data_IF_658866160718
#
_entry.id   IF_658866160718
#
_cell.length_a   1.000
_cell.length_b   1.000
_cell.length_c   1.000
_cell.angle_alpha   90.00
_cell.angle_beta   90.00
_cell.angle_gamma   90.00
#
_symmetry.space_group_name_H-M   'P 1'
#
loop_
_entity.id
_entity.type
_entity.pdbx_description
1 polymer ?
#
# COMPACT_ATOMS: atom_id res chain seq x y z
N UNK A 1 -15.42 7.70 -3.24
CA UNK A 1 -15.68 7.70 -5.03
C UNK A 1 -14.28 8.34 -5.54
N UNK A 2 -14.18 7.94 -6.71
CA UNK A 2 -12.10 8.03 -7.33
C UNK A 2 -12.38 9.33 -7.74
N UNK A 3 -11.27 10.15 -7.52
CA UNK A 3 -11.06 11.39 -7.82
C UNK A 3 -10.48 11.21 -9.41
N UNK A 4 -10.18 12.46 -10.41
CA UNK A 4 -9.73 12.74 -11.27
C UNK A 4 -8.17 12.62 -11.02
N UNK A 5 -7.79 12.83 -10.13
CA UNK A 5 -6.49 12.96 -9.72
C UNK A 5 -6.31 11.34 -8.86
N UNK A 6 -6.90 10.43 -9.17
CA UNK A 6 -7.02 8.85 -8.65
C UNK A 6 -6.84 8.58 -7.25
N UNK A 7 -7.20 9.84 -6.34
CA UNK A 7 -7.73 9.59 -4.73
C UNK A 7 -8.48 9.09 -4.73
N UNK A 8 -8.63 8.73 -3.67
CA UNK A 8 -9.98 8.14 -2.78
C UNK A 8 -10.71 8.93 -2.19
N UNK A 9 -12.08 9.68 -1.97
CA UNK A 9 -12.29 10.34 -0.96
C UNK A 9 -13.13 9.52 -0.34
N UNK A 10 -12.54 8.65 0.67
CA UNK A 10 -13.12 8.11 1.83
C UNK A 10 -13.32 9.03 3.25
N UNK A 11 -14.07 9.23 3.70
CA UNK A 11 -14.21 9.97 4.88
C UNK A 11 -13.08 9.16 6.22
N UNK A 12 -12.62 10.11 6.95
CA UNK A 12 -11.34 10.18 7.79
C UNK A 12 -10.07 9.41 6.79
N UNK A 13 -9.84 9.08 5.45
CA UNK A 13 -8.98 8.11 5.07
C UNK A 13 -8.00 8.98 5.25
N UNK A 14 -6.46 8.52 5.00
CA UNK A 14 -5.28 9.78 4.96
C UNK A 14 -4.49 8.78 3.42
N UNK A 15 -4.62 9.80 2.61
CA UNK A 15 -3.27 8.89 1.88
C UNK A 15 -4.05 7.92 1.07
N UNK A 16 -4.86 8.03 0.64
CA UNK A 16 -6.01 6.91 0.00
C UNK A 16 -6.05 7.07 -1.55
N UNK A 17 -5.48 5.90 -2.41
CA UNK A 17 -5.24 6.48 -3.92
C UNK A 17 -5.39 4.72 -4.20
N UNK A 18 -5.95 5.19 -5.82
CA UNK A 18 -5.72 3.87 -6.51
C UNK A 18 -4.38 3.22 -6.77
N UNK A 19 -4.31 2.21 -7.02
CA UNK A 19 -2.75 1.51 -7.67
C UNK A 19 -3.21 1.01 -8.90
N UNK A 20 -3.80 -0.21 -8.90
CA UNK A 20 -4.09 -0.50 -10.51
C UNK A 20 -5.55 -1.56 -10.49
N UNK A 21 -6.15 -1.42 -11.60
CA UNK A 21 -7.48 -2.24 -11.10
C UNK A 21 -8.33 -2.11 -10.00
N UNK A 22 -8.39 -3.69 -8.78
CA UNK A 22 -9.08 -3.34 -7.80
C UNK A 22 -8.38 -3.48 -7.22
N UNK A 23 -7.26 -2.84 -6.86
CA UNK A 23 -6.24 -2.51 -6.10
C UNK A 23 -6.00 -0.81 -5.39
N UNK A 24 -6.23 -0.86 -3.98
CA UNK A 24 -6.11 0.37 -3.53
C UNK A 24 -5.30 0.41 -2.56
N UNK A 25 -4.32 1.80 -2.35
CA UNK A 25 -3.51 1.97 -1.00
C UNK A 25 -3.85 3.09 -0.05
N UNK A 26 -3.55 3.18 2.00
CA UNK A 26 -3.87 3.85 2.18
C UNK A 26 -2.83 3.83 3.72
N UNK A 27 -3.02 5.19 4.13
CA UNK A 27 -2.24 5.12 5.25
C UNK A 27 -3.12 4.11 6.58
N UNK A 28 -2.87 4.27 7.55
CA UNK A 28 -3.43 3.26 8.78
C UNK A 28 -5.40 2.99 8.80
N UNK A 29 -5.79 2.19 8.78
CA UNK A 29 -7.20 1.61 8.73
C UNK A 29 -8.23 2.53 10.04
N UNK A 30 -7.17 2.62 10.80
CA UNK A 30 -8.18 3.07 12.04
C UNK A 30 -8.46 4.49 12.04
N UNK A 31 -8.36 5.48 10.91
CA UNK A 31 -8.68 7.03 10.70
C UNK A 31 -9.40 6.67 9.69
N UNK A 32 -10.11 5.57 9.30
CA UNK A 32 -11.43 5.66 8.36
C UNK A 32 -12.75 5.91 9.84
N UNK A 33 -13.41 6.65 9.42
CA UNK A 33 -14.90 6.55 10.04
C UNK A 33 -15.63 5.75 9.99
N UNK A 34 -16.66 5.49 10.27
CA UNK A 34 -17.61 4.26 9.64
C UNK A 34 -18.95 5.26 8.13
N UNK A 35 -18.37 5.89 8.03
CA UNK A 35 -18.95 6.38 6.60
C UNK A 35 -17.64 5.84 5.77
N UNK A 36 -16.60 6.37 5.67
CA UNK A 36 -15.12 5.97 4.75
C UNK A 36 -15.65 4.79 5.13
N UNK A 37 -15.68 3.72 5.75
CA UNK A 37 -15.59 2.15 5.66
C UNK A 37 -16.56 1.32 4.85
N UNK A 38 -18.17 2.09 4.75
CA UNK A 38 -19.17 2.33 3.95
C UNK A 38 -18.37 2.29 2.68
N UNK A 39 -17.96 3.66 2.35
CA UNK A 39 -17.56 4.14 1.20
C UNK A 39 -16.57 3.67 0.43
N UNK A 40 -15.70 3.01 1.29
CA UNK A 40 -15.17 2.18 0.91
C UNK A 40 -15.44 0.78 0.14
N UNK A 41 -16.42 -0.13 1.01
CA UNK A 41 -17.02 -0.95 0.43
C UNK A 41 -18.37 -0.95 -0.55
N UNK A 42 -18.48 0.23 -0.96
CA UNK A 42 -19.36 0.63 -1.48
C UNK A 42 -18.53 0.94 -2.97
N UNK A 43 -17.17 1.44 -2.79
CA UNK A 43 -16.35 1.31 -4.06
C UNK A 43 -15.65 0.18 -4.51
N UNK A 44 -16.25 -1.26 -3.89
CA UNK A 44 -15.88 -2.45 -3.79
C UNK A 44 -14.59 -3.49 -3.32
N UNK A 45 -14.41 -2.68 -1.91
CA UNK A 45 -13.40 -3.05 -1.01
C UNK A 45 -14.06 -4.54 -0.64
N UNK A 46 -13.14 -5.29 -0.36
CA UNK A 46 -13.72 -6.95 -0.02
C UNK A 46 -12.67 -6.96 1.31
N UNK A 47 -11.53 -6.84 0.72
CA UNK A 47 -10.30 -7.19 1.70
C UNK A 47 -9.09 -6.18 1.99
N UNK A 48 -8.63 -5.94 3.09
CA UNK A 48 -8.39 -5.13 3.94
C UNK A 48 -6.83 -6.00 3.64
N UNK A 49 -5.66 -5.99 3.26
CA UNK A 49 -3.76 -6.35 3.37
C UNK A 49 -3.11 -5.22 4.83
N UNK A 50 -3.65 -6.10 5.75
CA UNK A 50 -2.39 -4.84 6.82
C UNK A 50 -1.01 -5.18 6.89
N UNK A 51 -0.27 -4.53 5.98
CA UNK A 51 1.25 -4.92 6.05
C UNK A 51 2.01 -4.25 6.89
N UNK A 52 1.58 -4.26 8.31
CA UNK A 52 2.01 -3.69 9.83
C UNK A 52 2.30 -4.93 10.12
N UNK A 53 3.77 -4.97 11.59
CA UNK A 53 3.14 -5.59 12.34
C UNK A 53 2.16 -6.00 13.24
N UNK A 54 1.84 -6.84 13.88
CA UNK A 54 0.61 -7.04 15.22
C UNK A 54 0.62 -6.20 16.23
N UNK A 55 2.02 -5.61 16.42
CA UNK A 55 2.07 -4.73 17.47
C UNK A 55 1.37 -3.32 17.15
N UNK A 56 1.38 -3.21 15.71
CA UNK A 56 1.56 -1.65 15.48
C UNK A 56 -0.16 -1.59 15.34
N UNK A 57 -0.83 -2.68 15.17
CA UNK A 57 -2.47 -2.20 14.84
C UNK A 57 -3.17 -2.04 16.23
N UNK A 58 -3.02 -1.45 17.11
CA UNK A 58 -3.22 -0.37 18.22
C UNK A 58 -3.81 0.55 18.12
N UNK A 59 -5.77 0.82 18.16
CA UNK A 59 -5.59 1.75 17.90
C UNK A 59 -4.99 3.13 19.07
N UNK A 60 -5.50 4.28 18.58
CA UNK A 60 -4.64 5.51 19.60
C UNK A 60 -6.18 5.94 19.85
N UNK A 61 -6.21 7.19 20.95
CA UNK A 61 -7.03 7.72 21.54
C UNK A 61 -7.84 8.76 20.69
N UNK A 62 -7.01 9.17 19.53
CA UNK A 62 -7.61 10.18 18.66
C UNK A 62 -8.17 9.55 17.37
N UNK A 63 -8.40 8.24 17.28
CA UNK A 63 -8.61 7.32 16.23
C UNK A 63 -10.28 7.51 16.53
N UNK A 64 -11.05 7.22 15.52
CA UNK A 64 -12.18 7.57 15.52
C UNK A 64 -13.06 5.98 16.02
N UNK A 65 -14.31 6.18 17.00
CA UNK A 65 -14.57 5.19 17.49
C UNK A 65 -15.86 4.50 16.58
N UNK A 66 -15.15 3.47 15.75
CA UNK A 66 -15.86 2.84 14.85
C UNK A 66 -16.40 1.89 15.51
N UNK A 67 -18.03 1.48 15.11
CA UNK A 67 -18.32 -0.11 15.44
C UNK A 67 -18.12 -0.89 14.33
N UNK A 68 -18.01 -1.97 14.85
CA UNK A 68 -17.45 -3.31 13.98
C UNK A 68 -18.68 -3.79 12.88
N UNK A 69 -20.11 -3.44 12.98
CA UNK A 69 -20.82 -3.46 12.24
C UNK A 69 -20.36 -2.74 10.60
N UNK A 70 -19.57 -1.35 10.70
CA UNK A 70 -19.46 -0.62 9.65
C UNK A 70 -18.42 -0.86 9.19
N UNK A 71 -18.18 -2.22 8.97
CA UNK A 71 -17.00 -2.79 8.02
C UNK A 71 -17.16 -3.99 7.68
N UNK A 72 -18.65 -4.83 8.45
CA UNK A 72 -19.22 -5.87 8.02
C UNK A 72 -19.03 -6.18 6.59
N UNK A 73 -18.67 -7.57 6.10
CA UNK A 73 -18.48 -7.72 5.09
C UNK A 73 -16.73 -7.45 4.28
N UNK A 74 -16.42 -6.87 4.99
CA UNK A 74 -14.70 -6.50 5.08
C UNK A 74 -13.89 -6.96 5.38
N UNK A 75 -12.88 -8.23 4.81
CA UNK A 75 -12.23 -9.49 5.78
C UNK A 75 -11.20 -8.16 5.83
N UNK A 76 -10.22 -8.88 6.81
CA UNK A 76 -8.83 -7.78 7.34
C UNK A 76 -7.65 -9.39 7.48
N UNK A 77 -6.66 -9.24 6.48
CA UNK A 77 -6.24 -9.98 6.54
C UNK A 77 -4.24 -9.49 6.74
N UNK A 78 -3.84 -10.04 7.51
CA UNK A 78 -2.58 -9.57 8.71
C UNK A 78 -1.44 -10.33 7.84
N UNK A 79 -0.78 -9.67 6.92
CA UNK A 79 0.33 -9.75 5.91
C UNK A 79 1.77 -8.79 6.16
N UNK A 80 1.98 -8.79 7.40
CA UNK A 80 3.45 -8.13 7.27
C UNK A 80 4.73 -8.15 6.53
N UNK A 81 4.95 -7.36 5.62
CA UNK A 81 6.24 -6.94 4.90
C UNK A 81 7.96 -7.27 5.49
N UNK A 82 7.81 -7.55 6.92
CA UNK A 82 8.65 -7.51 7.71
C UNK A 82 9.14 -8.20 8.24
N UNK A 83 10.12 -8.69 9.46
CA UNK A 83 10.47 -9.55 10.50
C UNK A 83 10.60 -8.26 11.42
N UNK A 84 9.48 -7.46 12.10
CA UNK A 84 10.05 -6.26 13.37
C UNK A 84 11.50 -7.29 14.04
N UNK A 85 12.58 -6.75 14.18
CA UNK A 85 14.00 -6.75 15.51
C UNK A 85 14.57 -7.72 14.78
N UNK A 86 14.12 -8.43 13.46
CA UNK A 86 15.58 -8.83 12.56
C UNK A 86 17.10 -7.60 12.67
N UNK A 87 18.03 -8.38 13.29
CA UNK A 87 19.39 -7.23 13.54
C UNK A 87 19.47 -7.04 12.35
N UNK A 88 19.70 -7.46 11.05
CA UNK A 88 20.08 -7.02 9.71
C UNK A 88 19.19 -6.37 8.86
N UNK A 89 17.51 -6.53 9.09
CA UNK A 89 17.38 -5.01 8.49
C UNK A 89 17.23 -4.13 9.34
N UNK A 90 17.43 -4.22 10.98
CA UNK A 90 17.06 -3.17 11.91
C UNK A 90 18.70 -1.75 11.70
N UNK A 91 19.73 -2.88 11.65
CA UNK A 91 20.89 -2.22 11.06
C UNK A 91 20.94 -1.18 9.77
N UNK A 92 19.85 -1.03 8.12
CA UNK A 92 19.49 -0.90 7.53
C UNK A 92 18.38 0.10 7.91
N UNK A 93 17.28 -0.18 8.57
CA UNK A 93 16.19 0.43 8.31
C UNK A 93 15.72 1.33 9.91
N UNK A 94 16.20 0.80 10.74
CA UNK A 94 15.89 0.85 12.07
C UNK A 94 15.05 0.40 12.28
N UNK A 95 13.74 0.95 12.98
CA UNK A 95 12.55 0.17 13.27
C UNK A 95 11.79 -0.54 12.06
N UNK A 96 11.15 0.30 11.27
CA UNK A 96 10.91 -0.40 10.15
C UNK A 96 11.17 0.41 8.79
N UNK A 97 10.87 -0.19 7.52
CA UNK A 97 11.16 0.14 5.86
C UNK A 97 10.50 1.57 5.95
N UNK A 98 11.39 2.58 5.61
CA UNK A 98 11.07 4.06 5.62
C UNK A 98 11.56 5.09 4.15
N UNK A 99 12.47 3.94 3.47
CA UNK A 99 13.12 4.34 2.49
C UNK A 99 13.14 3.62 1.21
N UNK A 100 12.57 3.86 -0.09
CA UNK A 100 12.60 2.89 -0.66
C UNK A 100 14.31 2.23 -1.72
N UNK A 101 15.08 3.19 -1.56
CA UNK A 101 16.65 2.41 -1.39
C UNK A 101 16.66 1.20 -0.79
N UNK A 102 16.01 0.72 0.34
CA UNK A 102 15.55 -0.26 1.01
C UNK A 102 15.37 -1.22 0.91
N UNK A 103 13.96 -1.44 -0.33
CA UNK A 103 13.00 -1.98 -0.68
C UNK A 103 13.82 -3.45 -1.51
N UNK A 104 14.98 -3.04 -2.31
CA UNK A 104 15.50 -4.20 -2.42
C UNK A 104 15.76 -5.26 -1.67
N UNK A 105 16.66 -4.55 -0.74
CA UNK A 105 17.41 -5.43 0.22
C UNK A 105 15.96 -6.52 1.22
N UNK A 106 14.49 -5.20 1.40
CA UNK A 106 13.58 -5.81 2.49
C UNK A 106 13.27 -7.45 1.54
N UNK A 107 13.16 -7.17 0.31
CA UNK A 107 12.47 -8.30 -0.63
C UNK A 107 13.94 -9.60 -0.61
N UNK A 108 15.03 -9.03 -0.19
CA UNK A 108 15.91 -10.32 -0.29
C UNK A 108 15.85 -10.76 0.79
N UNK A 109 15.98 -10.16 2.26
CA UNK A 109 15.42 -10.44 3.66
C UNK A 109 14.42 -11.14 4.05
N UNK A 110 13.05 -10.81 2.95
CA UNK A 110 11.79 -11.33 3.83
C UNK A 110 10.70 -11.89 2.59
N UNK A 111 11.62 -12.80 1.36
CA UNK A 111 11.05 -13.13 0.00
C UNK A 111 9.36 -13.97 0.72
N UNK A 112 9.61 -14.68 1.77
CA UNK A 112 8.58 -15.49 2.30
C UNK A 112 7.25 -14.72 2.85
N UNK A 113 7.42 -13.21 3.01
CA UNK A 113 6.61 -11.90 3.75
C UNK A 113 5.88 -11.28 2.59
N UNK A 114 6.60 -10.79 1.41
CA UNK A 114 6.32 -10.57 0.14
C UNK A 114 5.19 -11.77 -0.50
N UNK A 115 5.58 -12.43 -0.81
CA UNK A 115 4.72 -14.03 -1.21
C UNK A 115 3.42 -13.80 -0.63
N UNK A 116 3.59 -14.01 0.90
CA UNK A 116 1.95 -14.07 1.53
C UNK A 116 1.44 -12.65 1.40
N UNK A 117 1.98 -11.62 1.24
CA UNK A 117 0.73 -10.62 0.74
C UNK A 117 0.25 -10.76 -0.53
N UNK A 118 1.06 -11.41 -1.64
CA UNK A 118 0.91 -11.53 -2.28
C UNK A 118 -0.42 -12.55 -2.39
N UNK A 119 0.11 -13.66 -1.79
CA UNK A 119 -1.29 -14.61 -1.60
C UNK A 119 -2.59 -14.22 -1.17
N UNK A 120 -2.52 -13.23 0.05
CA UNK A 120 -3.82 -12.65 0.61
C UNK A 120 -4.15 -11.98 -0.49
N UNK A 121 -3.67 -10.61 -1.53
CA UNK A 121 -4.19 -10.41 -2.93
C UNK A 121 -4.59 -11.49 -3.62
N UNK A 122 -4.04 -12.83 -3.91
CA UNK A 122 -4.65 -13.76 -4.65
C UNK A 122 -6.12 -14.48 -4.29
N UNK A 123 -5.95 -14.34 -2.70
CA UNK A 123 -7.36 -15.15 -2.02
C UNK A 123 -7.86 -13.70 -2.12
N UNK A 124 -7.76 -12.93 -2.15
CA UNK A 124 -9.08 -11.38 -2.10
C UNK A 124 -9.89 -11.83 -3.67
N UNK A 125 -9.23 -11.76 -4.45
CA UNK A 125 -9.50 -11.53 -5.77
C UNK A 125 -10.99 -12.13 -6.14
N UNK A 126 -11.69 -13.38 -6.02
CA UNK A 126 -12.73 -13.44 -6.06
C UNK A 126 -13.93 -12.74 -5.46
N UNK A 127 -13.49 -12.48 -4.52
CA UNK A 127 -14.61 -11.72 -3.34
C UNK A 127 -14.69 -10.06 -4.07
N UNK A 128 -13.58 -9.48 -4.36
CA UNK A 128 -14.04 -8.19 -4.87
C UNK A 128 -12.02 -7.13 -4.41
N UNK A 129 -12.51 -6.26 -4.44
CA UNK A 129 -10.90 -5.21 -4.66
C UNK A 129 -10.68 -5.75 -3.26
N UNK A 130 -8.80 -5.09 -3.28
CA UNK A 130 -8.48 -4.84 -1.89
C UNK A 130 -7.69 -3.65 -1.54
N UNK A 131 -7.55 -3.25 -0.51
CA UNK A 131 -6.85 -2.06 0.57
C UNK A 131 -5.47 -2.59 0.99
N UNK A 132 -4.65 -2.36 0.13
CA UNK A 132 -3.22 -2.03 1.09
C UNK A 132 -3.14 -1.01 2.36
N UNK A 133 -2.60 -1.56 3.23
CA UNK A 133 -2.07 0.02 4.15
C UNK A 133 -0.93 -0.56 4.98
N UNK A 134 -0.64 0.38 5.30
CA UNK A 134 0.82 0.40 6.25
C UNK A 134 -0.09 1.25 7.39
N UNK A 135 1.36 2.16 8.05
CA UNK A 135 1.25 3.19 9.34
C UNK A 135 0.96 4.59 8.24
N UNK A 136 2.01 5.26 7.73
CA UNK A 136 1.87 6.17 6.73
C UNK A 136 1.41 6.14 5.52
N UNK A 137 0.86 4.65 4.98
CA UNK A 137 0.26 4.66 3.50
C UNK A 137 2.05 5.04 2.24
N UNK A 138 2.91 4.81 3.12
CA UNK A 138 4.06 5.24 2.26
C UNK A 138 5.13 4.36 1.80
N UNK A 139 5.69 3.84 2.17
CA UNK A 139 6.70 2.55 2.32
C UNK A 139 6.53 1.47 1.99
N UNK A 140 6.02 0.32 3.30
CA UNK A 140 5.45 -0.38 2.98
C UNK A 140 4.61 -0.85 2.11
N UNK A 141 3.83 -0.43 2.30
CA UNK A 141 2.24 -0.26 1.13
C UNK A 141 3.06 0.46 -0.26
N UNK A 142 3.95 1.15 -0.32
CA UNK A 142 5.21 1.69 -1.36
C UNK A 142 5.39 0.48 -2.33
N UNK A 143 6.20 -0.19 -1.48
CA UNK A 143 6.54 -1.20 -2.07
C UNK A 143 6.25 -2.40 -2.44
N UNK A 144 4.74 -2.75 -1.99
CA UNK A 144 3.70 -3.61 -2.67
C UNK A 144 2.95 -2.79 -3.92
N UNK A 145 2.82 -1.81 -3.85
CA UNK A 145 1.90 -1.13 -4.78
C UNK A 145 2.81 -0.93 -6.26
N UNK A 146 3.63 -0.88 -5.92
CA UNK A 146 5.03 -0.62 -7.01
C UNK A 146 5.30 -2.36 -8.31
N UNK A 147 5.27 -3.44 -7.09
CA UNK A 147 4.78 -4.51 -7.71
C UNK A 147 4.39 -5.00 -8.17
N UNK A 148 2.71 -4.13 -7.71
CA UNK A 148 1.68 -4.35 -8.49
C UNK A 148 1.49 -3.50 -9.54
N UNK A 149 1.67 -2.64 -9.85
CA UNK A 149 1.74 -1.42 -11.00
C UNK A 149 3.08 -2.10 -11.98
N UNK A 150 4.08 -2.77 -11.58
CA UNK A 150 4.54 -3.47 -12.31
C UNK A 150 3.91 -5.00 -13.12
N UNK A 151 3.11 -5.08 -12.22
CA UNK A 151 2.66 -6.34 -13.04
C UNK A 151 1.00 -6.09 -13.88
N UNK A 152 0.83 -4.73 -13.21
CA UNK A 152 -0.32 -4.32 -14.35
C UNK A 152 0.31 -3.67 -15.79
N UNK A 153 1.30 -3.39 -16.08
CA UNK A 153 2.45 -3.11 -16.96
C UNK A 153 2.49 -1.32 -16.89
N UNK A 154 1.97 -0.77 -15.65
CA UNK A 154 2.12 0.56 -15.74
C UNK A 154 3.51 0.89 -15.81
N UNK A 155 3.72 2.54 -16.63
CA UNK A 155 4.66 2.58 -16.94
C UNK A 155 5.70 3.30 -15.60
N UNK A 156 7.22 3.53 -16.08
CA UNK A 156 8.05 3.75 -14.93
C UNK A 156 7.53 5.31 -14.17
N UNK A 157 7.16 6.35 -14.97
CA UNK A 157 6.56 7.38 -14.73
C UNK A 157 5.47 7.58 -13.71
N UNK A 158 4.38 6.50 -13.65
CA UNK A 158 3.32 6.18 -12.93
C UNK A 158 3.73 5.71 -12.24
N UNK A 159 4.46 4.60 -12.10
CA UNK A 159 5.18 3.92 -11.05
C UNK A 159 5.62 4.47 -9.82
N UNK A 160 6.77 6.00 -10.39
CA UNK A 160 7.57 6.89 -9.47
C UNK A 160 6.49 7.92 -9.03
N UNK A 161 5.42 8.17 -10.12
CA UNK A 161 4.39 9.03 -9.50
C UNK A 161 3.65 8.48 -8.22
N UNK A 162 2.87 7.40 -8.51
CA UNK A 162 2.46 6.83 -7.34
C UNK A 162 3.18 6.78 -6.43
N UNK A 163 3.79 6.91 -5.89
CA UNK A 163 5.03 6.65 -4.40
C UNK A 163 5.07 8.22 -4.02
N UNK A 164 5.38 9.55 -5.29
CA UNK A 164 5.38 10.85 -4.63
C UNK A 164 4.21 11.55 -4.31
N UNK A 165 3.04 10.97 -4.95
CA UNK A 165 1.88 11.24 -4.40
C UNK A 165 1.63 11.00 -3.05
N UNK A 166 1.98 9.86 -2.61
CA UNK A 166 1.51 9.24 -1.41
C UNK A 166 2.88 9.82 -0.44
N UNK A 167 3.92 9.96 -0.56
CA UNK A 167 5.01 10.76 -0.07
C UNK A 167 4.58 12.20 0.50
N UNK A 168 3.73 12.99 -0.48
CA UNK A 168 3.16 14.65 -0.62
C UNK A 168 2.29 14.20 0.51
N UNK A 169 1.35 13.07 0.24
CA UNK A 169 -0.17 12.92 0.84
C UNK A 169 0.16 12.86 2.60
N UNK A 170 1.29 11.76 2.82
CA UNK A 170 1.12 11.61 4.60
C UNK A 170 2.75 13.22 4.86
N UNK A 171 3.16 13.77 3.66
CA UNK A 171 3.94 14.83 4.80
C UNK A 171 2.74 16.34 4.82
N UNK A 172 1.76 16.45 4.12
CA UNK A 172 0.77 17.43 4.21
C UNK A 172 0.09 17.10 5.19
N UNK A 173 -0.08 15.76 5.67
CA UNK A 173 -0.70 15.46 7.42
C UNK A 173 0.31 15.49 8.21
N UNK A 174 1.39 15.33 7.78
CA UNK A 174 2.44 16.13 9.19
C UNK A 174 2.39 17.30 9.48
N UNK A 175 2.10 18.40 8.48
CA UNK A 175 2.35 19.91 8.58
C UNK A 175 0.81 19.89 9.25
N UNK A 176 -0.32 19.47 9.31
CA UNK A 176 -1.61 19.59 10.37
C UNK A 176 -1.74 19.16 10.86
N UNK A 177 -1.26 18.22 11.09
CA UNK A 177 -1.78 17.08 12.81
C UNK A 177 -0.58 16.80 13.24
N UNK A 178 0.98 16.89 13.29
CA UNK A 178 2.02 16.77 13.44
C UNK A 178 2.43 15.24 12.58
N UNK A 179 3.72 14.92 13.15
CA UNK A 179 4.61 13.61 12.89
C UNK A 179 4.29 12.11 13.95
N UNK A 180 3.90 11.48 13.80
CA UNK A 180 3.50 10.09 14.74
C UNK A 180 4.66 9.92 16.08
N UNK A 181 5.62 10.36 15.33
CA UNK A 181 6.84 10.22 16.71
C UNK A 181 8.28 10.78 16.33
N UNK A 182 9.59 11.01 16.88
CA UNK A 182 10.71 11.75 16.31
C UNK A 182 11.34 11.53 14.86
N UNK A 183 11.09 10.17 14.76
CA UNK A 183 11.65 9.37 13.48
C UNK A 183 10.92 10.20 11.98
N UNK A 184 9.82 10.60 12.21
CA UNK A 184 9.56 11.66 11.03
C UNK A 184 9.15 12.65 11.65
N UNK A 185 9.14 13.78 10.34
CA UNK A 185 9.17 15.21 10.20
C UNK A 185 8.20 15.93 9.28
N UNK A 186 7.88 16.80 9.61
CA UNK A 186 7.48 17.24 7.87
C UNK A 186 8.59 17.98 7.63
N UNK A 187 8.51 18.30 5.74
CA UNK A 187 9.77 18.54 5.04
C UNK A 187 8.98 19.73 4.32
N UNK A 188 9.51 20.92 4.41
CA UNK A 188 9.66 21.32 3.04
C UNK A 188 9.48 21.65 1.96
N UNK A 189 9.01 21.95 1.07
CA UNK A 189 9.18 21.54 -0.76
C UNK A 189 10.26 22.06 -1.03
N UNK A 190 10.81 22.13 -0.56
CA UNK A 190 12.37 22.77 -1.18
C UNK A 190 13.46 21.73 -0.98
N UNK A 191 13.42 21.19 0.30
CA UNK A 191 13.86 19.61 0.59
C UNK A 191 12.89 18.63 -0.03
N UNK A 192 11.97 18.85 -0.20
CA UNK A 192 10.81 17.67 -0.52
C UNK A 192 11.23 17.12 -1.65
N UNK A 193 11.06 18.27 -2.96
CA UNK A 193 11.39 18.10 -4.24
C UNK A 193 11.96 17.18 -4.26
N UNK A 194 13.30 17.54 -4.13
CA UNK A 194 14.57 16.35 -4.48
C UNK A 194 14.33 15.62 -4.22
N UNK A 195 14.18 15.42 -2.95
CA UNK A 195 14.16 13.99 -2.16
C UNK A 195 13.22 12.75 -2.92
N UNK A 196 11.71 13.48 -3.24
CA UNK A 196 10.58 12.56 -4.46
C UNK A 196 10.92 11.76 -5.39
N UNK A 197 12.25 12.81 -6.54
CA UNK A 197 12.31 12.31 -7.33
C UNK A 197 13.39 11.45 -7.12
N UNK A 198 14.65 11.42 -6.16
CA UNK A 198 15.22 10.14 -5.76
C UNK A 198 14.54 9.28 -5.36
N UNK A 199 13.86 9.73 -4.59
CA UNK A 199 12.88 8.18 -4.02
C UNK A 199 11.73 7.53 -5.37
N UNK A 200 11.66 8.12 -6.55
CA UNK A 200 10.72 7.77 -7.66
C UNK A 200 11.78 7.02 -8.32
N UNK A 201 12.96 7.09 -8.32
CA UNK A 201 14.10 6.92 -8.74
C UNK A 201 13.73 5.27 -8.67
N UNK A 202 14.29 4.95 -6.91
CA UNK A 202 14.56 4.05 -6.24
C UNK A 202 13.58 3.21 -6.80
N UNK A 203 12.19 3.73 -6.46
CA UNK A 203 10.99 2.58 -6.42
C UNK A 203 11.32 1.91 -7.62
N UNK A 204 11.16 2.67 -9.13
CA UNK A 204 11.49 2.22 -10.60
C UNK A 204 12.70 1.27 -10.56
N UNK A 205 13.76 1.87 -10.26
CA UNK A 205 15.07 0.77 -10.30
C UNK A 205 14.58 -0.77 -9.15
N UNK A 206 13.96 -0.38 -7.98
CA UNK A 206 13.49 -1.73 -7.38
C UNK A 206 12.89 -2.38 -7.98
N UNK A 207 11.44 -1.98 -8.55
CA UNK A 207 10.96 -3.02 -9.42
C UNK A 207 11.54 -3.72 -11.12
N UNK A 208 12.06 -2.81 -11.52
CA UNK A 208 13.14 -3.05 -12.76
C UNK A 208 14.38 -4.33 -12.44
N UNK A 209 14.78 -4.32 -11.35
CA UNK A 209 15.89 -5.07 -10.82
C UNK A 209 15.27 -6.51 -9.98
N UNK A 210 13.67 -6.21 -9.86
CA UNK A 210 13.34 -7.41 -9.31
C UNK A 210 12.98 -8.40 -9.93
N UNK A 211 11.96 -7.69 -11.27
CA UNK A 211 11.19 -8.91 -12.21
C UNK A 211 10.32 -9.35 -11.55
N UNK A 212 9.33 -8.82 -11.12
CA UNK A 212 8.07 -9.18 -9.76
C UNK A 212 7.38 -10.19 -10.02
N UNK A 213 7.26 -10.77 -11.15
CA UNK A 213 6.89 -12.29 -11.65
C UNK A 213 7.35 -12.73 -11.24
N UNK A 214 8.70 -12.94 -11.91
CA UNK A 214 9.79 -14.43 -11.79
C UNK A 214 10.20 -14.02 -10.03
N UNK A 215 10.21 -12.98 -9.10
CA UNK A 215 10.40 -13.02 -7.83
C UNK A 215 9.47 -13.51 -7.27
N UNK A 216 8.46 -13.50 -7.54
CA UNK A 216 7.23 -14.28 -6.95
C UNK A 216 7.14 -15.49 -6.87
N UNK A 217 7.11 -16.05 -8.37
CA UNK A 217 7.50 -17.44 -8.60
C UNK A 217 8.56 -18.31 -7.62
N UNK A 218 9.57 -17.69 -7.56
CA UNK A 218 11.07 -17.86 -7.27
C UNK A 218 10.78 -18.44 -5.80
N UNK A 219 10.17 -17.62 -5.24
CA UNK A 219 9.53 -17.80 -3.89
C UNK A 219 8.74 -18.15 -3.49
N UNK A 220 7.64 -18.42 -4.22
CA UNK A 220 6.57 -20.08 -3.72
C UNK A 220 5.30 -19.39 -3.72
N UNK A 221 4.84 -18.34 -4.46
CA UNK A 221 3.52 -18.44 -4.77
C UNK A 221 3.82 -19.10 -6.16
N UNK A 222 2.00 -19.66 -6.30
CA UNK A 222 2.11 -20.76 -7.52
C UNK A 222 1.44 -20.01 -8.61
N UNK A 223 1.86 -20.65 -9.48
CA UNK A 223 1.11 -19.55 -10.84
C UNK A 223 -0.57 -18.99 -10.96
N UNK A 224 -1.29 -20.13 -10.60
CA UNK A 224 -2.52 -19.71 -10.43
C UNK A 224 -2.77 -19.06 -9.30
N UNK A 225 -2.17 -18.73 -8.46
CA UNK A 225 -1.92 -16.83 -7.80
C UNK A 225 -1.49 -16.04 -8.53
N UNK A 226 -0.63 -16.22 -9.19
CA UNK A 226 0.01 -15.31 -9.63
C UNK A 226 -1.32 -14.59 -11.24
N UNK A 227 -1.54 -15.68 -11.75
CA UNK A 227 -2.84 -14.70 -12.34
C UNK A 227 -3.74 -14.52 -11.43
N UNK A 228 -4.52 -15.03 -10.52
CA UNK A 228 -5.38 -14.29 -9.89
C UNK A 228 -4.68 -12.90 -9.37
N UNK A 229 -3.50 -12.35 -9.13
CA UNK A 229 -3.21 -10.90 -8.81
C UNK A 229 -2.97 -10.37 -9.95
N UNK A 230 -2.78 -10.93 -11.23
CA UNK A 230 -2.81 -10.32 -12.92
C UNK A 230 -4.08 -9.79 -13.09
N UNK A 231 -4.87 -10.55 -12.72
CA UNK A 231 -6.35 -10.58 -13.01
C UNK A 231 -7.03 -9.37 -12.16
N UNK A 232 -6.76 -9.18 -10.95
CA UNK A 232 -6.54 -8.05 -10.44
C UNK A 232 -6.05 -6.65 -10.30
N UNK A 233 -5.15 -6.74 -10.87
CA UNK A 233 -4.02 -5.70 -11.46
C UNK A 233 -4.52 -5.05 -12.22
N UNK A 234 -5.32 -5.99 -13.72
CA UNK A 234 -5.53 -4.80 -14.64
C UNK A 234 -7.18 -4.49 -14.48
N UNK A 235 -6.88 -3.60 -15.45
CA UNK A 235 -8.15 -2.73 -15.29
C UNK A 235 -9.42 -3.01 -15.82
N UNK A 236 -10.89 -3.32 -14.84
CA UNK A 236 -11.76 -4.10 -14.96
C UNK A 236 -12.29 -2.91 -16.36
N UNK A 237 -12.63 -3.37 -17.46
CA UNK A 237 -13.00 -2.53 -18.20
C UNK A 237 -14.43 -2.59 -17.88
N UNK A 238 -15.34 -1.05 -17.20
CA UNK A 238 -16.10 -1.46 -17.51
C UNK A 238 -16.72 -1.23 -18.34
N UNK A 239 -17.91 -2.69 -18.53
CA UNK A 239 -18.69 -2.56 -19.99
C UNK A 239 -19.87 -2.35 -19.34
N UNK A 240 -19.66 -0.60 -19.95
CA UNK A 240 -21.18 0.68 -19.66
C UNK A 240 -21.87 -0.56 -20.53
N UNK A 241 -22.84 -0.87 -20.13
CA UNK A 241 -24.14 -1.72 -20.22
C UNK A 241 -25.11 -0.52 -21.21
N UNK A 242 -25.01 -1.20 -22.84
CA UNK A 242 -26.06 -0.25 -23.37
C UNK A 242 -27.50 0.53 -22.81
N UNK A 243 -26.93 2.07 -22.88
CA UNK A 243 -27.91 2.91 -22.46
C UNK A 243 -29.44 2.52 -23.32
#
# INVERSE_FOLDING_TARGET
MKRADGSMDWDGAVNAWHVAGGVYRMGRREWLTGTGWKQAFDDGVRTVVDLRGPAEGRRRDTDPVVPAAAWAGINVVQAPTEQPGDPRFTALTGAYLNDPAHYAENARLFPEKLVGVFRAIAGATPKGDVLLHCAAGRDRSGMVAAMVQDLAGDSDQDIAEGYRRAARGINERYRTHGPPHDRERYVEEHELGPLLEQHGDAVVEFVRGLDTPNYLLANGLSPAELDAVLAISHVRVDTMGPV
#
